data_IF_799960102019
#
_entry.id   IF_799960102019
#
_cell.length_a   1.000
_cell.length_b   1.000
_cell.length_c   1.000
_cell.angle_alpha   90.00
_cell.angle_beta   90.00
_cell.angle_gamma   90.00
#
_symmetry.space_group_name_H-M   'P 1'
#
loop_
_entity.id
_entity.type
_entity.pdbx_description
1 polymer ?
#
# COMPACT_ATOMS: atom_id res chain seq x y z
N UNK A 1 -7.31 -23.64 11.63
CA UNK A 1 -7.78 -22.57 11.36
C UNK A 1 -6.30 -22.37 11.13
N UNK A 2 -7.16 -21.43 9.26
CA UNK A 2 -6.14 -21.18 8.13
C UNK A 2 -5.68 -20.19 8.59
N UNK A 3 -3.90 -19.78 8.82
CA UNK A 3 -3.63 -18.65 8.58
C UNK A 3 -3.25 -17.83 7.08
N UNK A 4 -3.40 -16.80 6.88
CA UNK A 4 -2.92 -15.98 5.80
C UNK A 4 -1.64 -15.22 5.96
N UNK A 5 -0.38 -15.89 5.30
CA UNK A 5 0.75 -15.04 4.93
C UNK A 5 0.48 -14.16 4.07
N UNK A 6 1.79 -12.81 4.95
CA UNK A 6 1.70 -11.48 4.20
C UNK A 6 2.49 -11.75 2.42
N UNK A 7 1.52 -11.58 1.34
CA UNK A 7 1.85 -12.00 0.15
C UNK A 7 3.15 -11.46 -0.49
N UNK A 8 2.99 -9.97 0.14
CA UNK A 8 4.26 -9.30 -0.48
C UNK A 8 5.55 -9.14 0.55
N UNK A 9 7.21 -9.11 -0.55
CA UNK A 9 7.57 -8.66 0.25
C UNK A 9 8.13 -7.36 0.39
N UNK A 10 8.86 -7.20 1.47
CA UNK A 10 8.94 -6.01 1.97
C UNK A 10 9.78 -5.07 0.84
N UNK A 11 9.12 -3.81 0.82
CA UNK A 11 9.67 -2.64 -0.39
C UNK A 11 10.94 -2.18 0.49
N UNK A 12 12.41 -2.38 0.64
CA UNK A 12 13.07 -1.30 1.07
C UNK A 12 13.93 -0.77 0.15
N UNK A 13 13.95 -0.01 -0.45
CA UNK A 13 14.80 1.17 -1.58
C UNK A 13 16.01 1.51 -0.75
N UNK A 14 17.73 1.33 -1.49
CA UNK A 14 18.47 1.55 -0.89
C UNK A 14 18.45 3.09 -0.54
N UNK A 15 19.13 3.70 0.84
CA UNK A 15 18.85 4.24 1.35
C UNK A 15 18.07 5.16 1.53
N UNK A 16 16.69 4.27 1.65
CA UNK A 16 15.76 4.41 2.56
C UNK A 16 16.00 5.26 3.63
N UNK A 17 15.26 6.20 4.34
CA UNK A 17 15.11 7.10 5.92
C UNK A 17 13.93 6.74 6.47
N UNK A 18 13.00 7.09 5.50
CA UNK A 18 11.67 6.28 6.57
C UNK A 18 11.04 5.23 5.59
N UNK A 19 10.35 4.17 7.11
CA UNK A 19 9.93 2.91 7.04
C UNK A 19 8.33 3.13 7.30
N UNK A 20 7.48 2.96 6.57
CA UNK A 20 6.45 3.13 6.83
C UNK A 20 5.40 1.76 6.75
N UNK A 21 4.89 1.29 8.08
CA UNK A 21 4.49 0.22 8.45
C UNK A 21 2.95 -0.06 8.53
N UNK A 22 2.12 -0.92 7.44
CA UNK A 22 0.45 -0.92 7.75
C UNK A 22 0.44 -1.89 8.75
N UNK A 23 -0.81 -2.39 9.13
CA UNK A 23 -1.27 -3.25 10.05
C UNK A 23 -0.68 -4.59 8.93
N UNK A 24 -1.69 -5.20 8.29
CA UNK A 24 -2.13 -6.22 6.81
C UNK A 24 -3.01 -5.90 5.68
N UNK A 25 -2.29 -6.28 4.82
CA UNK A 25 -2.86 -5.74 3.52
C UNK A 25 -4.21 -6.56 3.50
N UNK A 26 -5.55 -5.78 3.24
CA UNK A 26 -6.44 -6.49 2.88
C UNK A 26 -6.83 -7.60 1.97
N UNK A 27 -7.95 -8.46 1.60
CA UNK A 27 -7.82 -8.97 0.74
C UNK A 27 -7.74 -9.34 -0.56
N UNK A 28 -6.91 -10.11 -1.43
CA UNK A 28 -6.31 -9.37 -2.77
C UNK A 28 -7.23 -9.06 -3.79
N UNK A 29 -8.48 -9.67 -3.60
CA UNK A 29 -9.81 -9.57 -4.43
C UNK A 29 -9.99 -7.40 -4.19
N UNK A 30 -9.67 -7.18 -3.90
CA UNK A 30 -9.24 -5.65 -3.02
C UNK A 30 -8.64 -4.77 -3.75
N UNK A 31 -7.55 -5.20 -4.39
CA UNK A 31 -6.30 -5.03 -5.07
C UNK A 31 -6.97 -3.92 -6.01
N UNK A 32 -6.19 -2.87 -6.06
CA UNK A 32 -6.32 -2.05 -7.52
C UNK A 32 -4.87 -2.38 -8.65
N UNK A 33 -3.79 -2.33 -7.30
CA UNK A 33 -2.61 -2.72 -8.03
C UNK A 33 -2.08 -4.01 -6.87
N UNK A 34 -0.79 -4.19 -7.47
CA UNK A 34 -0.10 -5.36 -6.70
C UNK A 34 1.65 -4.87 -5.65
N UNK A 35 0.81 -4.08 -5.24
CA UNK A 35 1.57 -3.20 -4.28
C UNK A 35 0.86 -2.64 -2.25
N UNK A 36 1.84 -1.96 -2.11
CA UNK A 36 1.19 -1.85 -0.63
C UNK A 36 0.08 -0.72 -0.36
N UNK A 37 -0.78 -0.59 0.23
CA UNK A 37 -2.22 0.36 0.36
C UNK A 37 -3.16 0.42 -0.79
N UNK A 38 -3.02 -1.28 -1.77
CA UNK A 38 -3.62 -1.15 -3.14
C UNK A 38 -5.33 -0.88 -2.88
N UNK A 39 -6.13 -0.76 -2.01
CA UNK A 39 -7.25 -0.48 -2.50
C UNK A 39 -7.70 0.86 -2.35
N UNK A 40 -8.61 1.17 -4.10
CA UNK A 40 -8.67 2.19 -4.32
C UNK A 40 -8.95 3.29 -3.22
N UNK A 41 -10.30 2.49 -2.12
CA UNK A 41 -10.72 3.75 -1.42
C UNK A 41 -9.69 3.75 -0.12
N UNK A 42 -8.66 3.80 0.21
CA UNK A 42 -7.58 4.06 0.61
C UNK A 42 -6.91 5.54 0.51
N UNK A 43 -7.19 6.32 0.76
CA UNK A 43 -6.44 7.40 0.16
C UNK A 43 -5.26 7.44 1.18
N UNK A 44 -4.57 6.94 1.43
CA UNK A 44 -2.88 7.34 1.85
C UNK A 44 -2.06 8.01 0.06
N UNK A 45 -2.09 7.09 -0.70
CA UNK A 45 -1.63 7.32 -2.02
C UNK A 45 -2.08 9.02 -2.15
N UNK A 46 -3.59 9.38 -2.28
CA UNK A 46 -4.24 10.11 -2.84
C UNK A 46 -3.54 11.42 -1.79
N UNK A 47 -3.17 11.81 -0.34
CA UNK A 47 -2.64 12.64 0.81
C UNK A 47 -1.64 12.42 -0.07
N UNK A 48 -0.43 11.32 -0.31
CA UNK A 48 1.04 11.38 -0.66
C UNK A 48 1.43 12.38 -1.53
N UNK A 49 0.45 11.93 -2.73
CA UNK A 49 0.10 12.76 -3.75
C UNK A 49 0.04 13.82 -4.02
N UNK A 50 -1.06 14.20 -3.59
CA UNK A 50 -1.21 15.76 -2.88
C UNK A 50 -0.13 16.69 -2.54
N UNK A 51 0.38 16.03 -0.87
CA UNK A 51 1.50 16.75 -0.52
C UNK A 51 2.87 17.05 -1.27
N UNK A 52 3.10 15.63 -1.83
CA UNK A 52 4.06 15.50 -2.90
C UNK A 52 4.45 16.69 -4.34
N UNK A 53 3.07 16.76 -4.39
CA UNK A 53 2.59 17.78 -5.82
C UNK A 53 1.83 18.47 -5.98
N UNK A 54 0.99 18.66 -5.07
CA UNK A 54 -0.24 19.69 -5.02
C UNK A 54 -1.97 18.65 -5.68
N UNK A 55 -1.69 17.27 -6.53
CA UNK A 55 -2.01 16.55 -7.11
C UNK A 55 -2.61 15.41 -6.35
N UNK A 56 -3.52 15.39 -5.82
CA UNK A 56 -4.52 13.99 -5.16
C UNK A 56 -4.65 12.94 -6.40
N UNK A 57 -4.48 12.74 -7.54
CA UNK A 57 -5.04 12.49 -8.66
C UNK A 57 -3.48 12.01 -9.41
N UNK A 58 -2.20 12.44 -7.91
CA UNK A 58 -1.00 12.35 -8.80
C UNK A 58 -0.69 10.47 -9.43
N UNK A 59 -0.91 9.76 -8.49
CA UNK A 59 -0.54 8.69 -8.09
C UNK A 59 -2.01 7.46 -8.69
N UNK A 60 -2.91 8.36 -9.42
CA UNK A 60 -3.38 7.31 -10.24
C UNK A 60 -3.51 6.81 -11.95
N UNK A 61 -3.74 5.89 -12.06
CA UNK A 61 -3.69 5.77 -13.50
C UNK A 61 -4.15 6.68 -14.81
N UNK A 62 -4.32 6.87 -15.88
CA UNK A 62 -4.92 8.02 -16.85
C UNK A 62 -6.19 7.94 -16.79
N UNK A 63 -7.25 6.49 -16.55
CA UNK A 63 -8.44 5.71 -16.27
C UNK A 63 -9.18 6.68 -14.71
N UNK A 64 -8.20 6.97 -14.06
CA UNK A 64 -8.32 6.96 -12.29
C UNK A 64 -8.81 5.85 -11.84
N UNK A 65 -8.87 4.75 -12.51
CA UNK A 65 -9.99 3.19 -12.00
C UNK A 65 -8.64 2.34 -10.65
N UNK A 66 -7.49 3.01 -11.10
CA UNK A 66 -6.43 2.15 -10.62
C UNK A 66 -5.17 3.20 -9.75
N UNK A 67 -4.17 2.43 -8.89
CA UNK A 67 -3.30 3.00 -8.60
C UNK A 67 -1.74 2.90 -9.64
N UNK A 68 -0.77 3.84 -9.85
CA UNK A 68 -0.05 3.34 -11.01
C UNK A 68 1.25 3.23 -9.90
N UNK A 69 1.55 1.79 -9.76
CA UNK A 69 2.26 1.23 -9.00
C UNK A 69 4.05 1.62 -9.34
N UNK A 70 4.14 1.96 -10.48
CA UNK A 70 5.28 2.21 -11.06
C UNK A 70 5.94 3.41 -11.04
N UNK A 71 4.83 4.67 -10.95
CA UNK A 71 4.73 5.67 -10.65
C UNK A 71 5.03 6.25 -8.90
N UNK A 72 4.00 4.71 -8.39
CA UNK A 72 4.83 4.71 -6.53
C UNK A 72 5.60 4.60 -6.22
N UNK A 73 6.07 3.55 -6.42
CA UNK A 73 8.06 2.76 -6.98
C UNK A 73 8.62 3.58 -6.97
N UNK A 74 8.65 4.81 -8.12
CA UNK A 74 9.70 5.67 -8.39
C UNK A 74 9.74 7.07 -7.44
N UNK A 75 8.56 7.17 -7.21
CA UNK A 75 8.39 8.58 -5.62
C UNK A 75 9.06 7.93 -4.67
N UNK A 76 8.60 6.23 -4.02
CA UNK A 76 9.40 6.03 -2.77
C UNK A 76 10.64 5.65 -3.14
N UNK A 77 11.57 5.02 -3.90
CA UNK A 77 12.93 5.15 -4.29
C UNK A 77 13.79 6.80 -4.45
N UNK A 78 13.07 7.82 -4.92
CA UNK A 78 13.03 8.74 -5.02
C UNK A 78 13.43 9.95 -3.64
N UNK A 79 12.34 9.28 -2.83
CA UNK A 79 12.26 9.94 -1.57
C UNK A 79 12.73 9.43 -0.13
N UNK A 80 13.44 7.93 -0.62
CA UNK A 80 13.96 7.12 0.30
C UNK A 80 12.63 6.53 1.05
N UNK A 81 11.60 5.79 0.86
CA UNK A 81 10.39 5.07 2.01
C UNK A 81 10.39 4.20 1.07
N UNK A 82 10.60 3.32 2.62
CA UNK A 82 10.53 1.86 2.41
C UNK A 82 8.78 1.36 2.79
N UNK A 83 8.60 0.77 2.37
CA UNK A 83 7.35 0.27 3.05
C UNK A 83 6.78 -1.57 3.43
N UNK A 84 5.95 -1.65 4.36
CA UNK A 84 6.16 -2.87 4.75
C UNK A 84 4.85 -2.69 5.61
N UNK A 85 4.59 -4.21 5.93
CA UNK A 85 3.24 -4.41 7.07
C UNK A 85 4.03 -4.96 8.26
N UNK A 86 3.33 -4.55 9.71
CA UNK A 86 3.79 -4.85 11.01
C UNK A 86 3.64 -6.63 10.88
N UNK A 87 2.54 -7.41 10.50
CA UNK A 87 1.93 -8.40 10.51
C UNK A 87 2.59 -9.29 9.46
N UNK A 88 3.15 -10.51 9.61
CA UNK A 88 3.76 -11.50 8.81
C UNK A 88 2.78 -12.59 8.22
N UNK A 89 2.11 -12.94 9.00
CA UNK A 89 0.64 -14.17 9.56
C UNK A 89 -0.33 -13.96 10.08
N UNK A 90 -1.46 -13.63 9.94
CA UNK A 90 -2.21 -13.55 10.42
C UNK A 90 -3.72 -14.39 10.54
N UNK A 91 -4.18 -14.52 11.20
CA UNK A 91 -5.68 -15.02 11.19
C UNK A 91 -6.87 -14.38 11.38
N UNK A 92 -7.56 -14.43 10.12
CA UNK A 92 -8.21 -13.30 9.66
C UNK A 92 -9.71 -13.52 10.16
N UNK A 93 -10.36 -12.69 11.05
CA UNK A 93 -11.55 -13.70 12.08
C UNK A 93 -13.18 -12.60 11.20
N UNK A 94 -12.90 -12.23 10.25
CA UNK A 94 -14.02 -11.06 9.75
C UNK A 94 -13.22 -11.05 7.82
N UNK A 95 -13.56 -10.76 7.20
CA UNK A 95 -13.09 -10.15 5.58
C UNK A 95 -13.05 -9.00 5.30
N UNK A 96 -12.62 -8.41 6.23
CA UNK A 96 -11.79 -7.10 6.33
C UNK A 96 -10.49 -7.30 6.92
N UNK A 97 -9.72 -5.86 7.58
CA UNK A 97 -8.71 -5.75 7.68
C UNK A 97 -8.80 -5.39 9.19
N UNK A 98 -9.63 -4.94 9.74
CA UNK A 98 -10.25 -4.71 11.00
C UNK A 98 -11.50 -5.44 11.98
N UNK A 99 -10.67 -6.81 12.70
CA UNK A 99 -11.49 -7.18 14.10
C UNK A 99 -12.55 -6.72 14.10
N UNK A 100 -12.36 -5.57 14.36
CA UNK A 100 -13.30 -4.61 15.35
C UNK A 100 -15.03 -3.82 14.71
N UNK A 101 -14.92 -4.74 13.31
CA UNK A 101 -16.35 -4.66 12.77
C UNK A 101 -16.52 -5.51 11.39
#
# INVERSE_FOLDING_TARGET
MNSERHPLDPFLPSGARLLMLGSFPPQRKRWSMEFFYPNLQNDMWRVVGYLATGDKQHFLTPDRKHFDRERIEAFCRERGIALFDTAVEVIRLKDNASDNF
#
